data_IF_697125254533
#
_entry.id   IF_697125254533
#
_cell.length_a   1.000
_cell.length_b   1.000
_cell.length_c   1.000
_cell.angle_alpha   90.00
_cell.angle_beta   90.00
_cell.angle_gamma   90.00
#
_symmetry.space_group_name_H-M   'P 1'
#
loop_
_entity.id
_entity.type
_entity.pdbx_description
1 polymer ?
#
# COMPACT_ATOMS: atom_id res chain seq x y z
N UNK A 1 0.84 14.39 -1.94
CA UNK A 1 2.08 14.14 -3.25
C UNK A 1 1.79 13.63 -4.55
N UNK A 2 0.54 12.79 -4.41
CA UNK A 2 0.03 12.14 -5.53
C UNK A 2 -0.70 12.93 -6.83
N UNK A 3 -1.27 13.55 -5.99
CA UNK A 3 -2.04 15.03 -6.82
C UNK A 3 -1.36 16.25 -7.72
N UNK A 4 0.01 16.06 -7.23
CA UNK A 4 0.72 16.91 -7.49
C UNK A 4 1.89 16.53 -8.17
N UNK A 5 1.73 15.16 -8.71
CA UNK A 5 2.38 14.20 -9.41
C UNK A 5 4.28 13.55 -8.68
N UNK A 6 3.97 14.12 -7.52
CA UNK A 6 5.33 13.79 -6.93
C UNK A 6 4.97 12.31 -6.83
N UNK A 7 5.40 11.52 -7.25
CA UNK A 7 4.83 9.87 -6.67
C UNK A 7 6.15 9.32 -6.37
N UNK A 8 7.40 9.92 -6.13
CA UNK A 8 8.40 9.28 -5.53
C UNK A 8 8.80 9.64 -4.36
N UNK A 9 7.92 11.00 -3.66
CA UNK A 9 7.88 11.40 -2.50
C UNK A 9 6.72 10.48 -1.76
N UNK A 10 5.91 10.55 -2.63
CA UNK A 10 4.22 9.42 -2.16
C UNK A 10 4.87 8.42 -2.08
N UNK A 11 5.76 7.44 -2.23
CA UNK A 11 6.60 5.98 -2.79
C UNK A 11 6.75 6.02 -1.02
N UNK A 12 7.82 6.83 -1.17
CA UNK A 12 8.57 7.18 0.04
C UNK A 12 8.17 7.03 1.73
N UNK A 13 6.98 8.36 1.41
CA UNK A 13 6.38 8.22 3.07
C UNK A 13 5.03 7.07 3.00
N UNK A 14 4.58 6.25 1.32
CA UNK A 14 3.77 4.55 2.21
C UNK A 14 4.65 4.13 2.49
N UNK A 15 5.96 3.38 1.74
CA UNK A 15 6.82 2.44 2.31
C UNK A 15 7.48 2.73 3.91
N UNK A 16 7.72 3.44 4.36
CA UNK A 16 7.69 4.19 5.57
C UNK A 16 6.67 4.20 6.40
N UNK A 17 5.12 3.78 5.77
CA UNK A 17 4.45 3.88 6.62
C UNK A 17 4.07 2.32 6.68
N UNK A 18 3.98 1.53 5.52
CA UNK A 18 4.20 0.03 5.88
C UNK A 18 5.47 -0.60 6.59
N UNK A 19 6.50 -0.07 6.79
CA UNK A 19 7.26 -0.95 7.38
C UNK A 19 7.48 -0.13 9.41
N UNK A 20 6.29 0.90 9.06
CA UNK A 20 6.02 1.39 10.80
C UNK A 20 4.85 0.35 11.15
N UNK A 21 4.17 0.04 10.20
CA UNK A 21 2.56 -0.77 10.48
C UNK A 21 3.20 -2.35 10.78
N UNK A 22 4.62 -2.90 10.37
CA UNK A 22 4.75 -4.16 10.33
C UNK A 22 5.66 -3.81 11.90
N UNK A 23 6.51 -3.05 12.50
CA UNK A 23 7.14 -2.76 13.52
C UNK A 23 5.81 -2.87 14.33
N UNK A 24 4.50 -2.27 14.54
CA UNK A 24 3.49 -2.53 15.23
C UNK A 24 3.17 -3.36 14.87
N UNK A 25 3.19 -4.83 14.18
CA UNK A 25 2.27 -5.44 14.28
C UNK A 25 0.52 -5.74 13.68
N UNK A 26 0.40 -4.29 13.27
CA UNK A 26 -0.64 -3.79 12.88
C UNK A 26 -1.16 -4.19 11.09
N UNK A 27 -1.80 -5.75 11.13
CA UNK A 27 -2.31 -5.74 9.84
C UNK A 27 -3.44 -4.55 8.91
N UNK A 28 -4.31 -4.10 9.74
CA UNK A 28 -4.92 -3.20 9.55
C UNK A 28 -3.91 -2.07 8.90
N UNK A 29 -3.19 -1.52 9.64
CA UNK A 29 -2.45 -0.28 9.29
C UNK A 29 -1.56 -0.45 7.80
N UNK A 30 -0.98 -1.95 7.99
CA UNK A 30 -0.51 -2.64 6.47
C UNK A 30 -1.23 -2.73 5.34
N UNK A 31 -2.79 -3.06 5.65
CA UNK A 31 -3.63 -3.20 4.58
C UNK A 31 -3.78 -1.94 3.82
N UNK A 32 -3.99 -1.03 4.45
CA UNK A 32 -3.66 1.03 4.22
C UNK A 32 -2.89 1.30 3.47
N UNK A 33 -1.65 0.81 4.06
CA UNK A 33 -0.36 1.30 2.85
C UNK A 33 -0.24 0.56 1.64
N UNK A 34 -0.54 -0.91 1.60
CA UNK A 34 -0.68 -1.69 0.69
C UNK A 34 -1.42 -1.14 -0.43
N UNK A 35 -2.83 -0.31 0.03
CA UNK A 35 -3.98 -0.22 -1.03
C UNK A 35 -3.02 1.21 -1.81
N UNK A 36 -2.83 2.18 -0.77
CA UNK A 36 -1.89 3.49 -1.04
C UNK A 36 -0.85 3.49 -1.87
N UNK A 37 -0.19 1.88 -1.70
CA UNK A 37 1.01 2.04 -2.80
C UNK A 37 0.14 0.89 -3.96
N UNK A 38 -0.62 0.71 -4.02
CA UNK A 38 -1.13 0.22 -5.50
C UNK A 38 -1.87 1.23 -6.24
N UNK A 39 -2.35 1.88 -5.27
CA UNK A 39 -3.04 3.49 -6.33
C UNK A 39 -1.59 3.90 -6.63
N UNK A 40 -0.55 4.14 -6.14
CA UNK A 40 0.59 4.76 -6.62
C UNK A 40 1.26 4.10 -7.83
N UNK A 41 1.31 2.53 -7.88
CA UNK A 41 1.56 1.91 -8.94
C UNK A 41 0.94 1.84 -9.94
N UNK A 42 -0.36 1.97 -9.82
CA UNK A 42 -1.77 2.28 -11.14
C UNK A 42 -1.05 3.43 -11.78
N UNK A 43 -0.52 4.48 -10.57
CA UNK A 43 -0.75 6.20 -11.56
C UNK A 43 0.83 6.02 -12.00
N UNK A 44 1.97 5.29 -11.50
CA UNK A 44 2.92 5.16 -12.87
C UNK A 44 2.82 3.79 -13.82
N UNK A 45 1.74 3.24 -13.92
CA UNK A 45 1.43 2.62 -14.94
C UNK A 45 2.19 0.91 -14.83
N UNK A 46 2.35 0.54 -13.91
CA UNK A 46 2.66 -0.67 -13.39
C UNK A 46 1.89 -1.16 -12.91
N UNK A 47 0.75 -2.28 -13.38
CA UNK A 47 -0.55 -2.77 -13.18
C UNK A 47 -0.29 -4.09 -12.68
N UNK A 48 0.68 -4.52 -13.10
CA UNK A 48 1.10 -6.13 -12.61
C UNK A 48 1.46 -5.95 -10.70
N UNK A 49 2.21 -4.49 -10.22
CA UNK A 49 2.63 -4.33 -9.22
C UNK A 49 0.97 -4.20 -8.27
N UNK A 50 0.37 -2.80 -8.72
CA UNK A 50 -1.21 -2.81 -8.57
C UNK A 50 -1.78 -3.52 -8.10
N UNK A 51 -1.87 -4.86 -9.28
CA UNK A 51 -2.47 -6.18 -8.38
C UNK A 51 -2.35 -6.68 -7.48
N UNK A 52 -1.26 -6.84 -7.59
CA UNK A 52 -0.33 -7.58 -6.26
C UNK A 52 -0.65 -7.06 -5.07
N UNK A 53 -0.34 -6.08 -5.46
CA UNK A 53 -0.32 -4.81 -4.04
C UNK A 53 -1.93 -5.10 -3.30
N UNK A 54 -3.24 -5.05 -4.28
CA UNK A 54 -4.14 -5.12 -3.78
C UNK A 54 -4.51 -6.60 -3.61
N UNK A 55 -4.08 -7.47 -4.12
CA UNK A 55 -4.51 -8.98 -3.25
C UNK A 55 -4.04 -9.05 -2.04
N UNK A 56 -2.47 -8.46 -1.93
CA UNK A 56 -2.35 -8.68 -0.48
C UNK A 56 -3.09 -7.79 0.77
N UNK A 57 -3.40 -6.65 0.55
CA UNK A 57 -4.42 -6.31 0.87
C UNK A 57 -5.78 -6.71 1.34
N UNK A 58 -6.05 -7.65 0.17
CA UNK A 58 -7.57 -8.45 0.09
C UNK A 58 -7.60 -9.36 1.19
N UNK A 59 -6.62 -10.19 0.95
CA UNK A 59 -6.01 -11.53 1.53
C UNK A 59 -5.91 -11.01 3.21
N UNK A 60 -5.20 -10.23 3.67
CA UNK A 60 -5.24 -9.56 4.84
C UNK A 60 -6.84 -9.13 5.58
N UNK A 61 -7.29 -8.17 4.74
CA UNK A 61 -8.33 -7.84 5.28
C UNK A 61 -9.90 -8.90 5.30
N UNK A 62 -9.29 -10.31 4.54
CA UNK A 62 -10.24 -11.40 4.60
C UNK A 62 -9.58 -12.24 5.92
N UNK A 63 -8.45 -11.89 6.71
CA UNK A 63 -7.80 -12.48 7.55
C UNK A 63 -8.60 -11.89 8.56
N UNK A 64 -8.50 -10.84 8.80
CA UNK A 64 -8.76 -9.83 9.78
C UNK A 64 -10.47 -10.15 10.15
N UNK A 65 -11.49 -10.40 9.29
CA UNK A 65 -12.93 -10.68 9.65
C UNK A 65 -13.01 -11.97 10.26
N UNK A 66 -11.97 -12.89 10.07
CA UNK A 66 -12.27 -14.49 11.36
C UNK A 66 -11.58 -14.84 12.22
#
# INVERSE_FOLDING_TARGET
LMERGRLDEAGDCFRAADAAAEQLASISHRTEAWVALGDLAARRGDDRESARLYRNAAEALQEIRF
#
